data_IF_990134441165
#
_entry.id   IF_990134441165
#
_cell.length_a   1.000
_cell.length_b   1.000
_cell.length_c   1.000
_cell.angle_alpha   90.00
_cell.angle_beta   90.00
_cell.angle_gamma   90.00
#
_symmetry.space_group_name_H-M   'P 1'
#
loop_
_entity.id
_entity.type
_entity.pdbx_description
1 polymer ?
#
# COMPACT_ATOMS: atom_id res chain seq x y z
N UNK A 1 22.46 30.04 36.44
CA UNK A 1 22.33 29.65 34.50
C UNK A 1 21.59 27.85 34.91
N UNK A 2 20.19 28.01 34.49
CA UNK A 2 19.79 26.44 34.21
C UNK A 2 19.67 26.75 32.61
N UNK A 3 20.25 26.42 32.36
CA UNK A 3 19.72 26.00 30.23
C UNK A 3 18.85 24.52 30.43
N UNK A 4 18.01 24.52 30.40
CA UNK A 4 16.64 23.40 29.69
C UNK A 4 17.04 23.24 29.12
N UNK A 5 17.57 21.87 28.47
CA UNK A 5 17.53 20.86 27.57
C UNK A 5 16.04 20.96 26.87
N UNK A 6 15.25 21.45 25.87
CA UNK A 6 14.06 21.46 25.64
C UNK A 6 14.16 19.88 24.23
N UNK A 7 14.04 18.69 25.08
CA UNK A 7 14.09 17.39 24.03
C UNK A 7 13.13 18.26 22.91
N UNK A 8 13.66 17.96 21.05
CA UNK A 8 12.95 18.52 20.35
C UNK A 8 12.42 16.45 20.20
N UNK A 9 11.42 16.22 20.60
CA UNK A 9 11.04 15.27 20.17
C UNK A 9 10.51 15.08 18.67
N UNK A 10 11.02 14.40 17.72
CA UNK A 10 10.95 14.66 16.14
C UNK A 10 9.68 13.67 15.64
N UNK A 11 8.61 14.08 16.01
CA UNK A 11 7.81 13.13 16.11
C UNK A 11 7.11 14.56 14.90
N UNK A 12 7.67 13.73 13.71
CA UNK A 12 6.62 14.67 12.47
C UNK A 12 5.34 14.63 12.36
N UNK A 13 4.47 15.39 12.43
CA UNK A 13 3.28 15.53 12.24
C UNK A 13 2.96 14.71 10.80
N UNK A 14 1.52 13.84 11.12
CA UNK A 14 0.59 13.25 10.23
C UNK A 14 0.12 14.49 9.06
N UNK A 15 0.05 15.86 9.78
CA UNK A 15 0.10 16.44 8.66
C UNK A 15 1.23 17.05 7.60
N UNK A 16 2.30 16.90 8.36
CA UNK A 16 3.83 17.24 7.67
C UNK A 16 4.08 16.75 6.96
N UNK A 17 3.83 15.23 7.33
CA UNK A 17 4.03 13.87 6.55
C UNK A 17 3.17 13.86 5.27
N UNK A 18 2.35 14.43 5.15
CA UNK A 18 1.19 14.51 3.92
C UNK A 18 1.45 15.70 3.13
N UNK A 19 2.14 16.79 3.55
CA UNK A 19 2.29 17.68 2.90
C UNK A 19 4.03 17.52 2.21
N UNK A 20 4.84 16.58 2.81
CA UNK A 20 6.11 16.31 2.31
C UNK A 20 5.94 15.20 1.08
N UNK A 21 4.96 14.29 1.35
CA UNK A 21 4.53 13.37 0.17
C UNK A 21 3.87 14.08 -0.95
N UNK A 22 2.83 15.30 -0.61
CA UNK A 22 2.51 15.76 -1.65
C UNK A 22 3.10 16.64 -2.88
N UNK A 23 4.27 17.24 -2.11
CA UNK A 23 5.62 17.95 -2.63
C UNK A 23 6.53 17.26 -3.52
N UNK A 24 6.15 15.85 -3.49
CA UNK A 24 7.11 14.91 -4.43
C UNK A 24 5.94 13.92 -5.52
N UNK A 25 4.60 14.35 -4.90
CA UNK A 25 3.81 13.27 -5.76
C UNK A 25 3.56 13.77 -7.21
N UNK A 26 3.03 12.79 -8.10
CA UNK A 26 2.69 13.53 -9.27
C UNK A 26 1.35 13.14 -9.94
N UNK A 27 0.65 13.52 -10.50
CA UNK A 27 -0.56 12.64 -11.08
C UNK A 27 -0.60 12.01 -12.10
N UNK A 28 -1.37 11.10 -12.12
CA UNK A 28 -1.30 10.07 -13.46
C UNK A 28 -2.56 9.25 -13.33
N UNK A 29 -3.50 9.92 -14.79
CA UNK A 29 -4.81 9.34 -14.49
C UNK A 29 -4.93 7.71 -14.31
N UNK A 30 -4.19 7.01 -14.21
CA UNK A 30 -4.35 5.66 -14.42
C UNK A 30 -4.65 5.50 -12.58
N UNK A 31 -3.39 6.05 -12.03
CA UNK A 31 -3.35 6.11 -10.61
C UNK A 31 -4.57 6.81 -10.18
N UNK A 32 -5.38 7.56 -10.07
CA UNK A 32 -5.83 8.10 -10.04
C UNK A 32 -7.52 7.61 -9.79
N UNK A 33 -7.71 6.87 -11.21
CA UNK A 33 -8.93 6.15 -12.06
C UNK A 33 -9.13 4.82 -10.72
N UNK A 34 -7.97 4.18 -10.83
CA UNK A 34 -7.88 3.08 -10.27
C UNK A 34 -7.77 3.06 -8.16
N UNK A 35 -7.66 4.27 -7.82
CA UNK A 35 -7.51 4.58 -6.74
C UNK A 35 -8.83 4.96 -6.18
N UNK A 36 -9.40 5.97 -7.00
CA UNK A 36 -11.14 6.42 -7.12
C UNK A 36 -11.98 5.41 -6.88
N UNK A 37 -11.95 4.34 -7.78
CA UNK A 37 -13.04 4.09 -8.74
C UNK A 37 -12.88 1.91 -8.02
N UNK A 38 -11.77 2.08 -7.60
CA UNK A 38 -11.36 0.78 -7.01
C UNK A 38 -10.81 0.51 -5.47
N UNK A 39 -10.05 1.08 -5.87
CA UNK A 39 -8.87 1.12 -3.65
C UNK A 39 -9.90 1.56 -2.88
N UNK A 40 -9.99 2.88 -3.05
CA UNK A 40 -11.05 3.86 -1.79
C UNK A 40 -12.48 3.03 -1.54
N UNK A 41 -13.30 2.68 -2.78
CA UNK A 41 -14.38 2.04 -2.67
C UNK A 41 -13.77 0.62 -1.90
N UNK A 42 -13.44 -0.07 -1.74
CA UNK A 42 -12.88 -1.17 -1.04
C UNK A 42 -12.46 -1.37 -0.36
N UNK A 43 -11.93 -0.19 0.35
CA UNK A 43 -11.72 -0.05 2.08
C UNK A 43 -13.02 0.31 2.51
N UNK A 44 -13.56 1.72 2.08
CA UNK A 44 -14.82 1.77 2.75
C UNK A 44 -15.97 1.24 2.55
N UNK A 45 -15.62 -0.35 2.18
CA UNK A 45 -17.44 -1.07 1.86
C UNK A 45 -16.57 -2.44 2.86
N UNK A 46 -15.39 -2.72 2.73
CA UNK A 46 -15.13 -3.55 3.49
C UNK A 46 -15.44 -3.70 4.78
N UNK A 47 -15.71 -4.54 5.58
CA UNK A 47 -15.86 -4.42 7.45
C UNK A 47 -14.49 -4.86 7.75
N UNK A 48 -13.75 -5.78 7.25
CA UNK A 48 -12.24 -5.76 7.84
C UNK A 48 -11.73 -4.81 7.93
N UNK A 49 -10.71 -4.57 8.66
CA UNK A 49 -9.42 -4.23 8.77
C UNK A 49 -8.22 -4.32 8.07
N UNK A 50 -7.47 -3.90 7.14
CA UNK A 50 -5.96 -4.00 6.17
C UNK A 50 -5.22 -4.25 7.51
N UNK A 51 -4.39 -5.22 7.77
CA UNK A 51 -3.57 -5.36 8.84
C UNK A 51 -2.21 -4.99 7.86
N UNK A 52 -2.71 -5.45 6.64
CA UNK A 52 -1.07 -5.07 5.45
C UNK A 52 -1.21 -4.57 4.35
N UNK A 53 -0.65 -3.53 3.89
CA UNK A 53 -1.14 -2.31 2.30
C UNK A 53 0.22 -3.12 1.65
N UNK A 54 -0.01 -3.37 0.74
CA UNK A 54 0.36 -3.79 -0.36
C UNK A 54 0.49 -2.79 -1.35
N UNK A 55 1.73 -1.31 -1.44
CA UNK A 55 1.41 -0.43 -2.25
C UNK A 55 2.42 -0.95 -3.30
N UNK A 56 2.08 -0.64 -4.62
CA UNK A 56 3.27 -0.89 -5.90
C UNK A 56 2.60 -0.49 -7.31
N UNK A 57 3.76 -0.88 -8.32
CA UNK A 57 3.30 -0.82 -9.28
C UNK A 57 2.57 -2.80 -10.07
N UNK A 58 3.02 -2.47 -10.96
CA UNK A 58 2.60 -3.61 -12.07
C UNK A 58 3.12 -4.86 -11.40
N UNK A 59 3.61 -5.07 -10.75
CA UNK A 59 3.97 -6.45 -10.15
C UNK A 59 2.89 -6.83 -8.86
N UNK A 60 3.05 -5.82 -8.05
CA UNK A 60 1.86 -5.86 -7.21
C UNK A 60 -0.02 -6.16 -7.52
N UNK A 61 0.00 -5.02 -8.69
CA UNK A 61 -1.07 -4.95 -9.35
C UNK A 61 -1.27 -6.78 -9.96
N UNK A 62 -0.61 -6.95 -10.30
CA UNK A 62 -0.24 -8.79 -10.81
C UNK A 62 -0.56 -9.92 -9.76
N UNK A 63 -0.20 -9.55 -8.65
CA UNK A 63 -0.66 -10.31 -7.46
C UNK A 63 -2.32 -10.99 -7.24
N UNK A 64 -3.19 -9.95 -7.66
CA UNK A 64 -4.38 -9.60 -7.82
C UNK A 64 -4.56 -11.14 -9.28
N UNK A 65 -4.19 -10.38 -9.85
CA UNK A 65 -4.54 -11.01 -11.29
C UNK A 65 -3.60 -12.46 -11.80
N UNK A 66 -2.32 -12.25 -11.80
CA UNK A 66 -1.40 -13.75 -12.22
C UNK A 66 -1.60 -14.61 -10.93
N UNK A 67 -1.27 -13.60 -9.91
CA UNK A 67 -1.21 -14.62 -8.49
C UNK A 67 -2.63 -15.03 -7.86
N UNK A 68 -4.08 -14.79 -8.37
CA UNK A 68 -4.75 -14.67 -8.07
C UNK A 68 -4.84 -14.50 -6.18
N UNK A 69 -4.50 -13.68 -5.75
CA UNK A 69 -4.43 -13.19 -4.39
C UNK A 69 -5.33 -12.06 -4.39
N UNK A 70 -6.32 -11.53 -4.69
CA UNK A 70 -7.07 -10.45 -3.92
C UNK A 70 -7.05 -9.67 -2.59
N UNK A 71 -7.23 -9.02 -2.66
CA UNK A 71 -7.47 -8.25 -1.21
C UNK A 71 -8.49 -9.01 -0.26
N UNK A 72 -7.95 -8.93 0.91
CA UNK A 72 -8.80 -9.62 2.55
C UNK A 72 -8.69 -10.88 2.02
N UNK A 73 -8.40 -11.52 1.28
CA UNK A 73 -8.65 -13.03 0.87
C UNK A 73 -6.86 -13.59 1.37
N UNK A 74 -6.69 -15.04 2.16
CA UNK A 74 -5.69 -15.66 2.61
C UNK A 74 -4.15 -14.97 1.86
N UNK A 75 -3.47 -14.18 2.19
CA UNK A 75 -2.32 -14.02 1.06
C UNK A 75 -1.09 -14.93 1.40
N UNK A 76 0.03 -15.38 0.37
CA UNK A 76 -0.17 -15.27 -0.70
C UNK A 76 -1.31 -16.40 -1.26
N UNK A 77 -2.26 -16.46 -2.24
CA UNK A 77 -2.99 -17.62 -2.59
C UNK A 77 -2.60 -18.78 -2.67
N UNK A 78 -3.07 -20.08 -2.78
CA UNK A 78 -2.93 -21.34 -3.47
C UNK A 78 -2.02 -21.33 -4.47
N UNK A 79 -2.84 -20.55 -5.45
CA UNK A 79 -2.55 -20.56 -6.45
C UNK A 79 -0.77 -19.57 -6.41
N UNK A 80 -0.11 -19.14 -5.71
CA UNK A 80 0.68 -18.32 -5.87
C UNK A 80 2.24 -19.53 -4.60
N UNK A 81 1.49 -20.34 -3.78
CA UNK A 81 1.87 -21.22 -2.82
C UNK A 81 0.89 -22.06 -2.34
N UNK A 82 0.98 -23.43 -2.73
CA UNK A 82 0.09 -24.66 -2.45
C UNK A 82 0.11 -24.70 -0.83
N UNK A 83 -0.69 -25.60 -0.26
CA UNK A 83 -0.65 -25.96 0.95
C UNK A 83 0.32 -27.11 1.05
N UNK A 84 0.88 -27.51 0.30
CA UNK A 84 1.95 -28.95 0.21
C UNK A 84 3.17 -27.83 0.68
N UNK A 85 3.45 -26.63 -0.48
CA UNK A 85 4.69 -25.89 -0.53
C UNK A 85 4.79 -25.33 0.93
N UNK A 86 3.52 -24.98 1.61
CA UNK A 86 3.45 -24.12 3.32
C UNK A 86 4.24 -25.32 4.24
N UNK A 87 3.52 -26.82 3.98
CA UNK A 87 3.92 -27.75 4.92
C UNK A 87 5.29 -28.32 4.99
N UNK A 88 5.92 -28.14 3.47
CA UNK A 88 7.24 -28.67 3.21
C UNK A 88 8.28 -27.49 3.55
N UNK A 89 7.68 -26.37 3.32
CA UNK A 89 8.68 -25.26 4.05
C UNK A 89 8.63 -25.07 5.62
N UNK A 90 7.66 -25.22 5.99
CA UNK A 90 7.12 -25.26 7.38
C UNK A 90 8.53 -26.41 8.00
N UNK A 91 8.40 -27.78 7.98
CA UNK A 91 9.30 -28.83 7.98
C UNK A 91 10.90 -28.27 7.55
N UNK A 92 11.02 -27.45 6.55
CA UNK A 92 12.22 -26.93 6.38
C UNK A 92 12.65 -25.90 7.58
N UNK A 93 11.66 -25.25 8.07
CA UNK A 93 12.07 -24.20 9.07
C UNK A 93 12.06 -24.44 10.54
N UNK A 94 12.59 -26.94 10.42
CA UNK A 94 12.32 -26.79 11.93
C UNK A 94 11.25 -26.76 12.45
N UNK A 95 10.02 -26.42 12.20
CA UNK A 95 8.46 -26.48 12.31
C UNK A 95 7.94 -25.34 12.60
N UNK A 96 9.01 -24.21 12.12
CA UNK A 96 8.11 -22.77 12.69
C UNK A 96 7.28 -22.91 11.77
N UNK A 97 5.99 -22.22 12.18
CA UNK A 97 4.58 -22.01 11.63
C UNK A 97 4.74 -21.14 10.49
N UNK A 98 4.92 -21.86 9.17
CA UNK A 98 4.02 -20.51 8.20
C UNK A 98 2.92 -20.63 7.99
N UNK A 99 1.91 -19.41 8.16
CA UNK A 99 0.97 -19.51 7.93
C UNK A 99 0.82 -17.73 6.77
N UNK A 100 -0.70 -18.48 6.59
CA UNK A 100 -1.03 -16.95 5.38
C UNK A 100 -1.45 -16.03 6.14
N UNK A 101 -1.15 -14.53 5.27
CA UNK A 101 -1.34 -13.58 6.27
C UNK A 101 -2.72 -13.18 5.71
N UNK A 102 -4.00 -13.06 6.83
CA UNK A 102 -5.05 -12.58 6.80
C UNK A 102 -4.85 -10.99 6.20
N UNK A 103 -6.33 -10.48 6.06
CA UNK A 103 -6.47 -8.63 5.50
C UNK A 103 -5.13 -7.98 4.52
N UNK A 104 -4.85 -8.60 3.88
CA UNK A 104 -4.00 -8.15 2.59
C UNK A 104 -4.90 -7.32 2.40
N UNK A 105 -3.89 -5.73 1.89
CA UNK A 105 -5.29 -4.95 1.12
C UNK A 105 -3.93 -4.45 -0.05
N UNK A 106 -4.12 -4.82 -1.24
CA UNK A 106 -3.71 -4.80 -2.88
C UNK A 106 -3.82 -3.40 -3.01
N UNK A 107 -2.92 -2.33 -3.14
CA UNK A 107 -3.37 -0.95 -3.49
C UNK A 107 -2.37 -1.04 -5.12
N UNK A 108 -1.49 -2.13 -5.38
CA UNK A 108 -0.71 -1.96 -6.81
C UNK A 108 -1.58 -1.21 -8.01
N UNK A 109 -0.80 -0.27 -8.60
CA UNK A 109 -1.00 0.24 -9.99
C UNK A 109 -0.73 -0.24 -11.18
N UNK A 110 -0.58 -0.43 -12.35
CA UNK A 110 0.23 -0.38 -13.39
C UNK A 110 1.06 0.88 -13.83
N UNK A 111 1.96 0.58 -13.74
CA UNK A 111 3.09 1.27 -14.68
C UNK A 111 3.18 2.36 -13.62
N UNK A 112 2.68 2.52 -12.05
CA UNK A 112 2.88 3.33 -11.19
C UNK A 112 4.08 3.86 -10.85
N UNK A 113 5.06 4.51 -10.82
CA UNK A 113 5.92 5.54 -10.22
C UNK A 113 6.19 5.77 -9.22
N UNK A 114 7.32 5.54 -8.09
CA UNK A 114 7.23 6.26 -6.34
C UNK A 114 6.28 7.43 -6.39
N UNK A 115 6.73 8.83 -7.49
CA UNK A 115 5.60 9.81 -6.89
C UNK A 115 4.13 9.60 -7.54
N UNK A 116 3.54 8.66 -8.31
CA UNK A 116 2.63 8.55 -8.44
C UNK A 116 1.70 7.40 -7.20
N UNK A 117 2.72 6.41 -6.53
CA UNK A 117 2.35 5.85 -5.43
C UNK A 117 1.62 7.43 -4.18
N UNK A 118 3.32 7.54 -4.42
CA UNK A 118 2.80 9.38 -3.27
C UNK A 118 1.69 10.09 -3.44
N UNK A 119 1.44 10.21 -4.62
CA UNK A 119 0.03 10.49 -5.10
C UNK A 119 -1.14 10.21 -4.56
N UNK A 120 -1.13 9.06 -4.66
CA UNK A 120 -1.79 8.27 -4.11
C UNK A 120 -2.46 7.93 -2.90
N UNK A 121 -0.85 8.07 -2.39
CA UNK A 121 -0.83 8.12 -0.52
C UNK A 121 -1.34 9.14 0.07
N UNK A 122 -1.25 10.28 -0.12
CA UNK A 122 -1.11 11.90 0.25
C UNK A 122 -2.60 11.89 -0.26
N UNK A 123 -3.02 11.59 -1.39
CA UNK A 123 -4.33 12.42 -2.03
C UNK A 123 -4.23 13.84 -3.14
N UNK A 124 -5.15 14.10 -3.60
CA UNK A 124 -5.01 15.00 -4.96
C UNK A 124 -6.22 16.19 -4.59
N UNK A 125 -5.60 17.14 -4.83
CA UNK A 125 -6.98 18.20 -4.71
C UNK A 125 -7.37 18.72 -5.83
N UNK A 126 -8.53 18.91 -5.83
CA UNK A 126 -9.14 18.98 -7.10
C UNK A 126 -8.95 20.34 -7.81
N UNK A 127 -9.15 20.07 -9.40
CA UNK A 127 -8.74 20.96 -10.57
C UNK A 127 -9.85 21.01 -11.19
N UNK A 128 -9.95 21.91 -12.31
CA UNK A 128 -11.10 22.33 -13.12
C UNK A 128 -11.85 21.24 -13.73
N UNK A 129 -10.59 19.89 -13.63
CA UNK A 129 -11.17 18.92 -14.56
C UNK A 129 -10.88 17.57 -14.07
N UNK A 130 -10.97 17.49 -12.68
CA UNK A 130 -10.88 16.74 -11.73
C UNK A 130 -11.75 17.01 -10.20
N UNK A 131 -12.47 15.92 -9.69
CA UNK A 131 -12.99 15.44 -8.33
C UNK A 131 -11.13 15.72 -7.32
N UNK A 132 -11.32 16.05 -6.11
CA UNK A 132 -10.20 15.80 -5.22
C UNK A 132 -10.45 14.55 -4.88
N UNK A 133 -9.21 13.50 -4.78
CA UNK A 133 -8.98 12.49 -4.19
C UNK A 133 -8.61 12.19 -3.38
N UNK A 134 -9.48 11.60 -2.16
CA UNK A 134 -8.85 11.03 -0.84
C UNK A 134 -7.53 10.08 -0.63
N UNK A 135 -6.68 10.57 0.23
CA UNK A 135 -5.26 10.01 0.17
C UNK A 135 -5.80 8.84 1.03
N UNK A 136 -5.37 7.90 0.26
CA UNK A 136 -5.16 6.40 1.25
C UNK A 136 -4.66 6.54 2.39
N UNK A 137 -3.94 7.43 3.23
CA UNK A 137 -3.34 7.86 4.53
C UNK A 137 -4.17 8.08 5.26
N UNK A 138 -5.97 9.11 4.64
CA UNK A 138 -6.85 9.53 5.50
C UNK A 138 -7.90 8.26 6.12
N UNK A 139 -7.85 7.38 4.19
CA UNK A 139 -8.86 6.30 4.78
C UNK A 139 -8.32 5.27 5.60
N UNK A 140 -7.31 5.08 5.75
CA UNK A 140 -6.58 3.88 6.33
C UNK A 140 -6.20 4.36 7.81
N UNK A 141 -6.12 6.03 8.41
CA UNK A 141 -5.98 6.37 9.39
C UNK A 141 -6.52 6.13 10.78
N UNK A 142 -7.69 5.42 10.51
CA UNK A 142 -8.89 5.01 11.75
C UNK A 142 -8.56 3.61 11.80
N UNK A 143 -7.24 2.66 10.63
CA UNK A 143 -7.39 1.44 10.93
C UNK A 143 -6.24 0.94 11.51
N UNK A 144 -6.01 -0.11 12.37
CA UNK A 144 -4.83 -0.72 12.66
C UNK A 144 -3.96 -1.43 11.81
N UNK A 145 -3.37 -0.59 10.60
CA UNK A 145 -2.42 -0.87 9.78
C UNK A 145 -1.15 -1.29 10.30
N UNK A 146 -0.59 -2.30 10.48
CA UNK A 146 0.53 -3.21 10.63
C UNK A 146 1.94 -3.10 10.25
N UNK A 147 1.59 -2.72 8.95
CA UNK A 147 2.73 -2.90 7.92
C UNK A 147 2.41 -2.42 6.45
N UNK A 148 3.09 -1.27 6.15
CA UNK A 148 3.26 -0.59 5.02
C UNK A 148 4.81 -1.37 4.11
N UNK A 149 4.24 -2.15 2.72
CA UNK A 149 5.32 -2.74 1.76
C UNK A 149 5.39 -1.87 0.47
N UNK A 150 6.32 -1.38 0.00
CA UNK A 150 6.17 -0.56 -1.40
C UNK A 150 7.01 -1.12 -2.18
N UNK A 151 6.88 -1.73 -3.14
CA UNK A 151 7.45 -1.87 -4.64
C UNK A 151 7.17 -1.13 -5.66
N UNK A 152 8.05 -0.57 -5.78
CA UNK A 152 8.91 0.18 -6.93
C UNK A 152 9.92 -0.19 -8.24
N UNK A 153 9.54 -1.22 -9.40
CA UNK A 153 10.36 -1.68 -9.95
C UNK A 153 10.62 -0.16 -11.42
N UNK A 154 12.31 0.18 -10.85
CA UNK A 154 12.91 0.92 -12.15
C UNK A 154 12.41 -0.10 -13.34
N UNK A 155 11.34 0.63 -14.33
CA UNK A 155 11.55 0.42 -15.84
C UNK A 155 12.74 1.12 -16.34
N UNK A 156 13.61 0.94 -16.26
CA UNK A 156 15.13 1.05 -17.39
C UNK A 156 14.77 0.51 -18.66
N UNK A 157 13.81 1.48 -19.56
CA UNK A 157 13.74 1.37 -20.79
C UNK A 157 15.43 1.70 -21.63
N UNK A 158 16.25 0.81 -21.30
CA UNK A 158 17.47 0.92 -22.18
C UNK A 158 16.96 1.08 -23.83
N UNK A 159 17.14 1.91 -24.08
CA UNK A 159 17.04 2.14 -25.62
C UNK A 159 18.38 2.31 -26.30
#
# INVERSE_FOLDING_TARGET
MHESYSSNDGCVSAEDLKQSLKSLAKFKQRSFETSSTTHIPLLQTCTDEPEIVLLGDSMIERMTTTGDSPSFQPWPSETLLSHESIVSLSAALNDQSINRLSNVFNAGVGGDKFENILYRLAGGDSSEDRPPLPGLLDVLQLRNVKLWDSFTGETSRTT
#
